data_IF_041195476599
#
_entry.id   IF_041195476599
#
_cell.length_a   1.000
_cell.length_b   1.000
_cell.length_c   1.000
_cell.angle_alpha   90.00
_cell.angle_beta   90.00
_cell.angle_gamma   90.00
#
_symmetry.space_group_name_H-M   'P 1'
#
loop_
_entity.id
_entity.type
_entity.pdbx_description
1 polymer ?
#
# COMPACT_ATOMS: atom_id res chain seq x y z
N UNK A 1 -9.28 -26.68 -6.57
CA UNK A 1 -8.66 -26.86 -5.42
C UNK A 1 -7.39 -27.11 -6.21
N UNK A 2 -6.17 -26.09 -4.80
CA UNK A 2 -4.93 -25.99 -5.65
C UNK A 2 -4.24 -26.21 -4.11
N UNK A 3 -4.17 -27.44 -3.63
CA UNK A 3 -3.08 -28.01 -2.58
C UNK A 3 -1.57 -27.36 -2.91
N UNK A 4 -0.71 -26.34 -3.01
CA UNK A 4 0.25 -25.87 -2.95
C UNK A 4 0.60 -26.00 -1.64
N UNK A 5 1.81 -26.76 -1.51
CA UNK A 5 2.40 -27.48 -0.23
C UNK A 5 3.25 -26.09 0.04
N UNK A 6 3.12 -25.88 1.27
CA UNK A 6 4.04 -24.59 1.61
C UNK A 6 5.54 -25.23 1.27
N UNK A 7 6.08 -24.86 0.43
CA UNK A 7 8.09 -25.36 0.04
C UNK A 7 8.49 -24.94 1.61
N UNK A 8 8.99 -26.45 2.13
CA UNK A 8 9.70 -26.39 3.42
C UNK A 8 11.02 -25.59 3.60
N UNK A 9 11.65 -25.24 2.49
CA UNK A 9 12.75 -24.78 2.34
C UNK A 9 13.27 -22.96 2.70
N UNK A 10 12.18 -22.22 3.61
CA UNK A 10 12.25 -21.01 3.46
C UNK A 10 12.92 -20.32 4.54
N UNK A 11 12.97 -21.23 5.43
CA UNK A 11 13.36 -21.17 7.39
C UNK A 11 15.02 -20.79 7.32
N UNK A 12 15.63 -21.57 6.45
CA UNK A 12 17.10 -20.54 6.29
C UNK A 12 17.23 -19.93 5.95
N UNK A 13 17.89 -18.92 6.86
CA UNK A 13 18.01 -17.48 6.27
C UNK A 13 17.19 -16.26 6.54
N UNK A 14 16.29 -16.50 7.60
CA UNK A 14 15.48 -15.63 8.54
C UNK A 14 16.53 -14.53 9.49
N UNK A 15 15.93 -13.41 9.07
CA UNK A 15 16.99 -12.70 10.15
C UNK A 15 16.31 -11.48 10.58
N UNK A 16 15.57 -11.77 11.92
CA UNK A 16 14.98 -10.20 12.09
C UNK A 16 15.34 -8.83 12.39
N UNK A 17 14.55 -7.85 11.74
CA UNK A 17 15.55 -7.06 11.60
C UNK A 17 15.35 -6.30 13.35
N UNK A 18 15.00 -6.08 13.86
CA UNK A 18 15.40 -5.59 15.61
C UNK A 18 16.93 -6.30 15.33
N UNK A 19 17.44 -7.53 15.34
CA UNK A 19 18.71 -7.98 15.52
C UNK A 19 19.68 -6.47 14.37
N UNK A 20 19.02 -6.40 13.48
CA UNK A 20 20.12 -5.73 12.36
C UNK A 20 19.83 -3.95 12.95
N UNK A 21 19.11 -4.31 13.52
CA UNK A 21 18.70 -2.05 14.29
C UNK A 21 19.72 -2.14 15.24
N UNK A 22 19.65 -3.55 16.13
CA UNK A 22 20.26 -3.28 17.39
C UNK A 22 21.95 -2.80 17.37
N UNK A 23 22.42 -3.28 16.20
CA UNK A 23 23.91 -2.75 15.30
C UNK A 23 24.28 -1.71 15.39
N UNK A 24 22.86 -0.37 15.61
CA UNK A 24 22.99 0.57 15.05
C UNK A 24 22.32 1.88 16.51
N UNK A 25 23.18 2.59 16.62
CA UNK A 25 23.09 3.63 17.79
C UNK A 25 21.75 4.19 17.73
N UNK A 26 20.83 4.23 18.74
CA UNK A 26 19.32 4.11 18.72
C UNK A 26 19.72 5.91 18.58
N UNK A 27 19.78 6.75 19.04
CA UNK A 27 20.29 8.34 19.09
C UNK A 27 20.44 8.45 17.26
N UNK A 28 21.67 7.72 16.92
CA UNK A 28 21.56 7.73 14.79
C UNK A 28 20.40 7.02 14.56
N UNK A 29 19.90 5.96 15.02
CA UNK A 29 18.73 5.88 13.61
C UNK A 29 17.58 6.89 14.40
N UNK A 30 17.43 7.21 15.45
CA UNK A 30 16.37 8.55 15.67
C UNK A 30 16.81 9.86 14.48
N UNK A 31 17.80 10.09 14.68
CA UNK A 31 18.19 11.18 13.68
C UNK A 31 18.14 10.95 12.52
N UNK A 32 18.43 9.58 11.69
CA UNK A 32 18.11 9.31 10.71
C UNK A 32 16.19 9.05 10.12
N UNK A 33 15.92 8.79 10.82
CA UNK A 33 14.54 8.78 10.62
C UNK A 33 13.79 10.54 10.73
N UNK A 34 14.24 11.02 11.64
CA UNK A 34 13.95 12.40 11.75
C UNK A 34 14.33 13.05 10.74
N UNK A 35 15.18 12.83 10.34
CA UNK A 35 15.85 13.91 8.68
C UNK A 35 15.22 13.13 7.33
N UNK A 36 14.90 11.62 7.92
CA UNK A 36 14.13 10.89 6.84
C UNK A 36 12.83 11.61 6.28
N UNK A 37 12.21 12.14 7.09
CA UNK A 37 10.62 13.03 7.39
C UNK A 37 10.90 14.09 6.57
N UNK A 38 11.98 14.45 6.13
CA UNK A 38 12.09 15.88 5.34
C UNK A 38 12.14 15.99 3.90
N UNK A 39 12.19 14.96 3.70
CA UNK A 39 12.17 14.81 2.40
C UNK A 39 10.58 14.66 1.56
N UNK A 40 10.21 14.84 1.01
CA UNK A 40 9.20 14.75 -0.43
C UNK A 40 8.76 13.56 -0.23
N UNK A 41 7.12 13.33 -0.78
CA UNK A 41 6.73 12.06 -1.01
C UNK A 41 7.50 11.19 -2.22
N UNK A 42 7.56 11.71 -3.40
CA UNK A 42 8.14 11.26 -4.38
C UNK A 42 9.25 10.80 -3.98
N UNK A 43 10.60 11.49 -3.36
CA UNK A 43 11.80 11.13 -3.02
C UNK A 43 11.82 9.87 -2.07
N UNK A 44 10.88 10.24 -1.12
CA UNK A 44 10.37 8.69 0.28
C UNK A 44 10.21 7.29 -0.96
N UNK A 45 9.27 8.00 -1.85
CA UNK A 45 8.87 6.63 -2.93
C UNK A 45 10.11 6.01 -3.20
N UNK A 46 10.92 6.76 -4.06
CA UNK A 46 11.82 6.54 -4.99
C UNK A 46 12.93 6.13 -3.86
N UNK A 47 14.01 6.35 -2.76
CA UNK A 47 14.71 5.70 -1.90
C UNK A 47 13.96 4.52 -1.00
N UNK A 48 12.41 4.36 -1.14
CA UNK A 48 11.69 2.98 -0.65
C UNK A 48 11.94 2.05 -1.11
N UNK A 49 11.38 2.21 -2.74
CA UNK A 49 11.66 1.36 -3.70
C UNK A 49 13.05 0.90 -4.14
N UNK A 50 13.86 1.57 -4.16
CA UNK A 50 15.42 1.02 -4.44
C UNK A 50 16.10 0.62 -3.63
N UNK A 51 15.95 1.06 -2.01
CA UNK A 51 16.76 0.24 -0.87
C UNK A 51 16.26 -1.22 -0.76
N UNK A 52 14.15 -1.73 -1.07
CA UNK A 52 13.66 -2.62 -1.30
C UNK A 52 14.36 -3.76 -2.06
N UNK A 53 14.70 -3.47 -3.80
CA UNK A 53 14.95 -3.83 -4.51
C UNK A 53 16.40 -4.22 -4.30
N UNK A 54 17.07 -3.33 -3.58
CA UNK A 54 18.39 -3.73 -3.51
C UNK A 54 18.31 -4.65 -2.32
N UNK A 55 17.76 -5.03 -1.19
CA UNK A 55 17.57 -5.97 -0.09
C UNK A 55 18.13 -4.80 1.20
N UNK A 56 18.03 -3.53 0.80
CA UNK A 56 18.55 -2.86 1.69
C UNK A 56 17.90 -2.68 3.42
N UNK A 57 17.48 -3.56 4.13
CA UNK A 57 16.43 -3.74 5.06
C UNK A 57 16.40 -2.49 6.18
N UNK A 58 17.21 -2.33 6.66
CA UNK A 58 17.58 -1.08 7.83
C UNK A 58 17.24 0.36 6.69
N UNK A 59 17.49 0.45 5.72
CA UNK A 59 16.64 1.75 4.85
C UNK A 59 15.30 1.64 4.89
N UNK A 60 15.09 0.19 3.68
CA UNK A 60 13.85 0.06 3.61
C UNK A 60 12.87 0.61 5.10
N UNK A 61 13.44 0.20 5.97
CA UNK A 61 12.69 0.43 7.14
C UNK A 61 12.18 1.81 7.52
N UNK A 62 13.64 2.58 7.88
CA UNK A 62 13.58 4.19 8.06
C UNK A 62 12.73 4.68 7.12
N UNK A 63 13.43 4.59 5.96
CA UNK A 63 12.29 5.29 4.90
C UNK A 63 10.71 4.60 4.93
N UNK A 64 10.05 3.40 5.63
CA UNK A 64 9.05 3.05 5.54
C UNK A 64 8.38 4.39 6.58
N UNK A 65 9.12 4.30 8.45
CA UNK A 65 8.42 5.21 9.42
C UNK A 65 8.25 6.35 8.18
N UNK A 66 9.00 6.86 7.49
CA UNK A 66 8.76 8.19 6.44
C UNK A 66 7.65 8.36 6.42
N UNK A 67 7.56 7.46 5.62
CA UNK A 67 6.63 7.09 4.84
C UNK A 67 5.21 6.89 5.46
N UNK A 68 5.40 6.33 6.44
CA UNK A 68 4.09 6.10 7.41
C UNK A 68 3.72 7.75 8.29
N UNK A 69 4.65 8.18 8.02
CA UNK A 69 4.73 9.87 9.14
C UNK A 69 4.18 10.91 8.26
N UNK A 70 4.28 10.02 6.92
CA UNK A 70 3.82 11.27 5.64
C UNK A 70 2.63 10.84 4.74
N UNK A 71 1.96 10.10 5.76
CA UNK A 71 0.36 9.26 5.32
C UNK A 71 0.00 8.65 4.03
N UNK A 72 1.22 8.26 3.38
CA UNK A 72 1.67 6.96 2.66
C UNK A 72 1.73 6.12 2.77
N UNK A 73 0.32 5.24 2.49
CA UNK A 73 0.28 3.93 2.83
C UNK A 73 0.64 2.90 1.91
N UNK A 74 0.82 1.61 2.31
CA UNK A 74 1.85 0.55 1.97
C UNK A 74 1.53 0.10 0.81
N UNK A 75 -0.08 0.14 0.49
CA UNK A 75 -0.18 -0.50 -1.38
C UNK A 75 0.28 0.66 -2.45
N UNK A 76 0.69 1.83 -1.55
CA UNK A 76 1.08 2.92 -2.91
C UNK A 76 2.86 2.71 -2.92
N UNK A 77 3.65 2.27 -1.73
CA UNK A 77 5.36 1.74 -1.72
C UNK A 77 5.49 0.88 -2.92
N UNK A 78 4.66 0.29 -2.99
CA UNK A 78 4.99 -1.23 -3.52
C UNK A 78 4.31 -1.08 -4.83
N UNK A 79 3.93 -0.25 -5.50
CA UNK A 79 3.41 0.14 -7.17
C UNK A 79 4.61 -0.04 -8.03
N UNK A 80 3.89 -0.92 -8.86
CA UNK A 80 5.16 -1.62 -9.77
C UNK A 80 6.30 -2.30 -9.47
N UNK A 81 6.56 -2.88 -7.78
CA UNK A 81 7.21 -4.12 -7.65
C UNK A 81 6.84 -5.17 -8.01
N UNK A 82 7.88 -6.26 -8.38
CA UNK A 82 7.32 -7.64 -8.36
C UNK A 82 7.48 -7.81 -6.89
N UNK A 83 6.27 -8.74 -6.34
CA UNK A 83 5.99 -9.10 -5.08
C UNK A 83 5.72 -10.91 -5.10
N UNK A 84 6.32 -11.39 -6.46
CA UNK A 84 5.96 -13.25 -5.85
C UNK A 84 7.32 -13.45 -5.89
N UNK A 85 7.24 -14.78 -5.24
CA UNK A 85 8.47 -15.38 -4.35
C UNK A 85 10.05 -14.64 -3.66
N UNK A 86 9.15 -13.89 -2.69
CA UNK A 86 9.93 -12.51 -2.04
C UNK A 86 10.52 -13.84 -0.83
N UNK A 87 12.03 -13.23 -1.08
CA UNK A 87 13.26 -14.16 -0.25
C UNK A 87 12.14 -13.47 1.41
N UNK A 88 12.21 -14.57 2.41
CA UNK A 88 11.47 -14.49 3.54
C UNK A 88 12.07 -13.63 4.19
N UNK A 89 13.16 -12.74 4.46
CA UNK A 89 13.24 -11.41 5.15
C UNK A 89 12.55 -10.19 4.62
N UNK A 90 12.46 -10.22 3.09
CA UNK A 90 11.52 -9.56 2.14
C UNK A 90 10.02 -9.47 3.12
N UNK A 91 9.40 -10.54 3.04
CA UNK A 91 8.34 -10.70 3.33
C UNK A 91 7.91 -10.17 4.59
N UNK A 92 8.94 -10.31 5.52
CA UNK A 92 8.81 -9.97 6.71
C UNK A 92 9.27 -8.02 7.07
N UNK A 93 9.69 -7.51 6.05
CA UNK A 93 9.80 -6.31 5.65
C UNK A 93 8.15 -5.57 5.41
N UNK A 94 7.53 -6.64 4.55
CA UNK A 94 6.53 -5.99 4.08
C UNK A 94 5.56 -6.11 5.03
N UNK A 95 5.58 -7.47 5.93
CA UNK A 95 4.46 -7.32 6.95
C UNK A 95 4.83 -6.43 8.16
N UNK A 96 5.99 -5.93 8.00
CA UNK A 96 6.53 -5.05 9.71
C UNK A 96 5.60 -3.35 8.43
N UNK A 97 5.69 -3.19 7.90
CA UNK A 97 5.72 -1.75 6.63
C UNK A 97 3.65 -1.63 7.20
N UNK A 98 3.16 -2.86 6.72
CA UNK A 98 1.71 -2.87 7.22
C UNK A 98 1.29 -2.99 8.45
N UNK A 99 1.80 -3.27 9.21
CA UNK A 99 1.75 -3.06 10.69
C UNK A 99 1.95 -2.13 11.40
N UNK A 100 2.81 -1.42 10.89
CA UNK A 100 3.53 0.35 11.11
C UNK A 100 2.20 1.39 10.78
N UNK A 101 2.46 0.85 9.66
CA UNK A 101 0.56 1.59 8.80
C UNK A 101 -0.67 1.72 9.52
N UNK A 102 -0.79 0.50 10.12
CA UNK A 102 -1.92 -0.10 11.18
C UNK A 102 -1.69 1.19 12.36
N UNK A 103 -1.06 0.77 13.26
CA UNK A 103 -0.47 1.90 14.39
C UNK A 103 -0.32 3.05 14.52
N UNK A 104 -0.06 3.20 13.14
CA UNK A 104 -0.31 5.12 13.29
C UNK A 104 -1.53 5.57 12.76
N UNK A 105 -2.08 4.96 11.90
CA UNK A 105 -3.43 5.25 11.64
C UNK A 105 -4.88 4.64 11.30
N UNK A 106 -4.70 3.56 12.43
CA UNK A 106 -5.62 3.22 13.47
C UNK A 106 -5.15 2.58 14.43
N UNK A 107 -5.01 3.82 15.39
CA UNK A 107 -4.98 3.48 16.69
C UNK A 107 -6.30 3.02 17.81
N UNK A 108 -6.96 3.34 17.73
CA UNK A 108 -8.49 2.45 18.06
C UNK A 108 -8.79 1.12 17.90
N UNK A 109 -8.03 0.34 16.58
CA UNK A 109 -8.17 -0.85 16.42
C UNK A 109 -7.92 -1.94 16.90
N UNK A 110 -6.79 -1.37 18.09
CA UNK A 110 -6.38 -2.18 19.36
C UNK A 110 -7.37 -2.68 20.37
N UNK A 111 -8.77 -1.71 20.16
CA UNK A 111 -9.66 -2.22 20.68
C UNK A 111 -10.51 -3.99 20.42
N UNK A 112 -10.34 -3.69 19.03
CA UNK A 112 -11.57 -5.22 18.49
C UNK A 112 -10.85 -6.21 17.98
N UNK A 113 -8.73 -6.44 18.58
CA UNK A 113 -7.85 -6.99 18.29
C UNK A 113 -8.26 -7.92 19.46
N UNK A 114 -8.78 -9.27 19.05
CA UNK A 114 -8.91 -10.50 20.29
C UNK A 114 -7.56 -10.25 21.13
N UNK A 115 -6.69 -10.66 20.05
CA UNK A 115 -5.38 -11.53 21.01
C UNK A 115 -4.62 -10.61 21.87
N UNK A 116 -4.36 -10.51 23.02
CA UNK A 116 -3.34 -10.07 23.74
C UNK A 116 -1.51 -9.76 22.98
N UNK A 117 -1.20 -10.41 22.09
CA UNK A 117 -0.11 -9.95 21.59
C UNK A 117 -0.48 -9.36 19.99
N UNK A 118 -1.42 -9.44 19.60
CA UNK A 118 -1.63 -8.50 18.20
C UNK A 118 -2.39 -7.24 18.84
N UNK A 119 -3.10 -7.13 20.12
CA UNK A 119 -3.03 -5.23 20.54
C UNK A 119 -1.73 -4.86 21.09
N UNK A 120 -0.68 -5.96 21.75
CA UNK A 120 0.45 -5.18 21.77
C UNK A 120 1.85 -4.84 20.82
N UNK A 121 1.18 -5.85 19.92
CA UNK A 121 2.02 -5.41 18.25
C UNK A 121 1.12 -3.84 17.53
N UNK A 122 -0.30 -3.41 18.24
CA UNK A 122 -0.21 -2.43 17.85
C UNK A 122 -0.37 -1.21 18.62
N UNK A 123 0.12 -1.04 19.88
CA UNK A 123 0.07 -0.10 21.14
C UNK A 123 1.40 -0.43 21.65
N UNK A 124 2.35 -1.25 21.87
CA UNK A 124 3.80 -1.66 22.84
C UNK A 124 4.40 -0.55 21.71
N UNK A 125 5.88 -0.43 22.56
CA UNK A 125 6.89 0.51 22.36
C UNK A 125 7.32 -0.39 21.40
N UNK A 126 8.70 0.66 20.21
CA UNK A 126 9.32 0.06 19.77
C UNK A 126 9.83 -1.56 20.05
N UNK A 127 10.27 -1.78 21.35
CA UNK A 127 10.99 -3.21 21.15
C UNK A 127 9.91 -4.28 21.52
N UNK A 128 8.59 -4.05 22.00
CA UNK A 128 7.49 -4.77 22.15
C UNK A 128 7.03 -5.15 20.72
N UNK A 129 6.68 -4.04 19.98
CA UNK A 129 6.43 -3.79 18.26
C UNK A 129 7.11 -5.18 17.77
N UNK A 130 8.79 -4.75 17.68
CA UNK A 130 9.21 -5.99 16.68
C UNK A 130 9.22 -7.41 17.77
N UNK A 131 8.94 -7.62 18.91
CA UNK A 131 9.21 -8.78 19.53
C UNK A 131 7.99 -9.71 18.99
N UNK A 132 6.63 -8.71 19.71
CA UNK A 132 5.50 -9.29 19.11
C UNK A 132 5.24 -9.73 17.58
N UNK A 133 5.78 -8.98 16.87
CA UNK A 133 6.10 -9.08 15.19
C UNK A 133 6.46 -10.04 14.58
N UNK A 134 7.71 -10.31 15.30
CA UNK A 134 8.84 -11.96 14.85
C UNK A 134 7.74 -13.12 15.71
N UNK A 135 7.39 -12.87 16.76
CA UNK A 135 6.60 -14.27 17.20
C UNK A 135 5.23 -14.21 15.94
N UNK A 136 5.03 -13.16 15.86
CA UNK A 136 3.45 -13.15 15.18
C UNK A 136 3.95 -13.90 13.43
N UNK A 137 4.81 -13.68 12.84
CA UNK A 137 5.28 -13.74 11.45
C UNK A 137 5.63 -15.50 11.78
N UNK A 138 6.45 -16.13 12.75
CA UNK A 138 6.87 -17.06 13.18
C UNK A 138 7.72 -17.79 12.05
N UNK A 139 8.91 -17.06 11.48
CA UNK A 139 9.84 -17.00 10.35
C UNK A 139 8.92 -17.88 9.01
N UNK A 140 8.03 -16.88 8.81
CA UNK A 140 7.20 -17.15 7.26
C UNK A 140 6.30 -18.21 7.54
N UNK A 141 6.30 -19.11 8.67
CA UNK A 141 5.17 -20.29 8.86
C UNK A 141 3.84 -19.88 8.88
N UNK A 142 3.56 -18.54 9.36
CA UNK A 142 2.18 -17.97 9.72
C UNK A 142 1.48 -17.41 8.10
N UNK A 143 0.95 -18.04 7.47
CA UNK A 143 0.22 -17.61 6.07
C UNK A 143 -0.43 -15.87 6.38
N UNK A 144 -0.26 -14.96 5.11
CA UNK A 144 -1.10 -13.78 5.90
C UNK A 144 -2.33 -13.65 6.55
N UNK A 145 -2.84 -14.12 5.58
CA UNK A 145 -4.68 -14.34 6.39
C UNK A 145 -4.63 -14.77 7.32
N UNK A 146 -4.27 -15.57 7.61
CA UNK A 146 -4.30 -15.93 9.31
C UNK A 146 -3.56 -14.88 10.49
N UNK A 147 -2.26 -13.72 9.91
CA UNK A 147 -2.18 -12.97 10.65
C UNK A 147 -2.89 -11.51 10.60
N UNK A 148 -4.24 -11.51 9.11
CA UNK A 148 -5.04 -10.50 9.19
C UNK A 148 -5.90 -10.94 9.75
N UNK A 149 -6.55 -11.96 9.97
CA UNK A 149 -7.38 -12.37 11.05
C UNK A 149 -7.20 -12.42 12.53
N UNK A 150 -6.17 -13.06 12.98
CA UNK A 150 -5.38 -12.65 14.22
C UNK A 150 -5.30 -10.81 14.71
N UNK A 151 -5.13 -10.31 13.36
CA UNK A 151 -5.42 -8.67 14.03
C UNK A 151 -6.68 -8.13 13.60
N UNK A 152 -7.63 -8.92 13.41
CA UNK A 152 -8.99 -8.70 13.06
C UNK A 152 -9.20 -7.64 11.76
N UNK A 153 -8.48 -7.71 11.32
CA UNK A 153 -8.33 -6.69 9.94
C UNK A 153 -9.46 -6.74 9.43
N UNK A 154 -10.63 -5.47 8.94
CA UNK A 154 -11.17 -5.32 8.13
C UNK A 154 -10.95 -5.03 6.63
N UNK A 155 -11.64 -4.80 5.63
CA UNK A 155 -11.17 -4.77 4.14
C UNK A 155 -10.56 -3.83 3.86
N UNK A 156 -10.79 -2.54 4.08
CA UNK A 156 -10.52 -1.15 4.25
C UNK A 156 -8.90 -1.04 4.29
N UNK A 157 -8.42 -1.62 5.85
CA UNK A 157 -7.40 -1.85 6.19
C UNK A 157 -6.30 -3.03 5.67
N UNK A 158 -7.06 -3.70 5.02
CA UNK A 158 -6.24 -5.01 4.31
C UNK A 158 -5.86 -4.48 3.01
N UNK A 159 -6.51 -3.34 2.26
CA UNK A 159 -6.53 -2.91 1.05
C UNK A 159 -5.92 -1.87 0.81
N UNK A 160 -5.50 -1.19 2.39
CA UNK A 160 -4.37 -0.24 2.53
C UNK A 160 -3.07 -1.09 2.73
N UNK A 161 -3.33 -1.96 3.39
CA UNK A 161 -1.64 -3.23 3.61
C UNK A 161 -1.48 -4.10 2.09
N UNK A 162 -0.25 -4.20 1.97
CA UNK A 162 0.78 -5.07 0.75
C UNK A 162 0.30 -6.49 0.94
N UNK A 163 1.08 -7.11 2.28
CA UNK A 163 1.34 -8.27 2.37
C UNK A 163 -0.10 -8.79 3.73
N UNK A 164 -0.49 -8.12 4.64
CA UNK A 164 -1.90 -7.96 5.12
C UNK A 164 -2.83 -8.30 4.72
N UNK A 165 -3.33 -8.87 3.25
CA UNK A 165 -4.24 -9.31 2.46
C UNK A 165 -5.01 -10.96 2.85
N UNK A 166 -6.30 -11.04 3.06
CA UNK A 166 -7.03 -12.52 2.55
C UNK A 166 -6.90 -12.49 1.27
N UNK A 167 -6.98 -14.13 0.87
CA UNK A 167 -7.01 -14.04 -0.72
C UNK A 167 -8.22 -12.96 -1.66
N UNK A 168 -9.39 -12.84 -0.90
CA UNK A 168 -10.64 -12.37 -1.85
C UNK A 168 -10.14 -10.62 -1.85
N UNK A 169 -9.13 -9.96 -1.05
CA UNK A 169 -8.46 -8.87 -0.78
C UNK A 169 -7.57 -9.00 -1.95
N UNK A 170 -6.80 -9.91 -1.94
CA UNK A 170 -5.26 -9.64 -2.69
C UNK A 170 -5.89 -10.22 -4.34
N UNK A 171 -7.07 -11.40 -4.63
CA UNK A 171 -7.84 -11.15 -6.08
C UNK A 171 -8.30 -10.06 -6.49
N UNK A 172 -8.66 -9.14 -5.32
CA UNK A 172 -9.40 -7.53 -5.72
C UNK A 172 -8.03 -6.70 -6.00
N UNK A 173 -7.04 -6.64 -5.71
CA UNK A 173 -5.90 -5.59 -6.09
C UNK A 173 -5.39 -6.46 -7.10
N UNK A 174 -5.12 -7.43 -7.53
CA UNK A 174 -4.69 -8.44 -8.48
C UNK A 174 -5.61 -7.58 -9.74
N UNK A 175 -6.82 -7.76 -9.45
CA UNK A 175 -8.04 -7.96 -11.11
C UNK A 175 -7.49 -6.23 -11.34
N UNK A 176 -7.44 -5.37 -10.12
CA UNK A 176 -7.27 -3.83 -9.77
C UNK A 176 -5.73 -3.49 -10.96
N UNK A 177 -4.89 -4.48 -10.67
CA UNK A 177 -3.91 -4.10 -11.55
C UNK A 177 -3.57 -4.42 -13.06
N UNK A 178 -4.68 -5.51 -13.33
CA UNK A 178 -4.18 -6.16 -14.45
C UNK A 178 -5.10 -5.78 -15.56
N UNK A 179 -6.27 -4.09 -14.67
CA UNK A 179 -7.37 -3.53 -15.85
C UNK A 179 -6.50 -2.31 -15.36
N UNK A 180 -5.26 -2.04 -14.94
CA UNK A 180 -5.02 -0.27 -15.26
C UNK A 180 -4.61 -0.58 -16.31
N UNK A 181 -4.30 -0.86 -17.21
CA UNK A 181 -3.47 -0.05 -18.91
C UNK A 181 -4.61 -0.31 -19.56
N UNK A 182 -5.79 -1.07 -19.60
CA UNK A 182 -6.52 -1.28 -20.55
C UNK A 182 -7.57 0.24 -20.09
N UNK A 183 -7.95 0.54 -18.58
CA UNK A 183 -8.24 1.61 -18.34
C UNK A 183 -8.03 3.26 -18.87
N UNK A 184 -6.80 2.45 -18.36
CA UNK A 184 -5.50 3.96 -19.05
C UNK A 184 -5.94 4.02 -20.35
N UNK A 185 -5.84 3.29 -21.11
CA UNK A 185 -6.04 3.52 -22.84
C UNK A 185 -7.17 3.99 -23.26
N UNK A 186 -7.93 2.89 -22.62
CA UNK A 186 -9.82 3.74 -23.02
C UNK A 186 -9.83 5.30 -22.24
N UNK A 187 -9.26 5.73 -21.74
CA UNK A 187 -9.37 7.01 -20.96
C UNK A 187 -8.64 7.78 -21.84
N UNK A 188 -7.95 7.41 -22.62
CA UNK A 188 -6.74 8.38 -23.51
C UNK A 188 -7.32 8.46 -24.63
N UNK A 189 -7.99 7.66 -24.95
CA UNK A 189 -8.85 6.99 -26.53
C UNK A 189 -10.12 8.20 -25.88
N UNK A 190 -10.86 8.04 -25.31
CA UNK A 190 -11.96 9.25 -24.76
C UNK A 190 -11.50 10.40 -24.89
N UNK A 191 -10.22 10.65 -24.50
CA UNK A 191 -9.27 11.99 -24.17
C UNK A 191 -9.18 13.12 -25.78
N UNK A 192 -8.25 11.85 -26.43
CA UNK A 192 -7.99 12.54 -28.36
C UNK A 192 -9.27 12.72 -28.57
N UNK A 193 -10.75 12.35 -28.34
CA UNK A 193 -12.13 12.11 -29.24
C UNK A 193 -12.03 13.48 -28.69
N UNK A 194 -12.59 13.47 -27.21
CA UNK A 194 -13.50 15.16 -26.64
C UNK A 194 -12.71 16.07 -26.80
N UNK A 195 -11.75 16.62 -27.36
CA UNK A 195 -10.86 17.37 -26.83
C UNK A 195 -9.66 18.17 -27.80
N UNK A 196 -10.15 18.52 -29.18
CA UNK A 196 -9.20 19.07 -29.68
C UNK A 196 -9.80 21.06 -29.81
N UNK A 197 -9.21 21.63 -28.93
CA UNK A 197 -9.48 22.67 -28.86
C UNK A 197 -8.35 23.85 -28.81
N UNK A 198 -8.30 24.88 -29.41
CA UNK A 198 -6.71 25.42 -29.40
C UNK A 198 -6.26 25.75 -28.42
N UNK A 199 -7.24 25.95 -27.16
CA UNK A 199 -6.79 26.03 -25.52
C UNK A 199 -6.17 24.72 -24.74
N UNK A 200 -6.49 23.61 -25.29
CA UNK A 200 -6.25 22.56 -24.81
C UNK A 200 -4.79 21.66 -25.03
N UNK A 201 -4.12 22.17 -24.68
CA UNK A 201 -2.52 21.29 -25.14
C UNK A 201 -2.29 19.80 -24.79
N UNK A 202 -1.36 19.75 -25.43
CA UNK A 202 -0.56 17.89 -24.72
C UNK A 202 -0.69 18.04 -23.02
N UNK A 203 0.05 19.21 -22.65
CA UNK A 203 0.73 18.85 -21.08
C UNK A 203 -0.63 18.50 -20.21
N UNK A 204 -1.87 19.62 -20.73
CA UNK A 204 -2.97 19.31 -19.81
C UNK A 204 -3.74 18.25 -20.37
N UNK A 205 -3.89 17.32 -20.76
CA UNK A 205 -4.08 16.26 -21.38
C UNK A 205 -3.85 15.09 -20.75
N UNK A 206 -2.39 15.23 -21.07
CA UNK A 206 -1.63 14.40 -20.38
C UNK A 206 -1.81 14.14 -18.71
N UNK A 207 -1.93 15.74 -17.93
CA UNK A 207 -2.35 15.77 -16.69
C UNK A 207 -3.24 15.26 -16.44
N UNK A 208 -4.50 15.33 -17.35
CA UNK A 208 -5.93 15.16 -16.64
C UNK A 208 -5.99 13.43 -16.96
N UNK A 209 -5.24 13.16 -17.84
CA UNK A 209 -5.40 11.37 -17.94
C UNK A 209 -4.55 11.11 -16.62
N UNK A 210 -3.50 11.43 -16.64
CA UNK A 210 -3.36 10.70 -15.33
C UNK A 210 -3.68 11.18 -13.42
N UNK A 211 -4.41 12.13 -13.80
CA UNK A 211 -5.35 12.48 -12.73
C UNK A 211 -6.65 11.40 -12.89
N UNK A 212 -7.28 11.47 -13.71
CA UNK A 212 -8.57 10.44 -14.38
C UNK A 212 -8.43 8.91 -13.96
N UNK A 213 -7.25 8.12 -14.11
CA UNK A 213 -6.56 7.19 -14.16
C UNK A 213 -6.13 6.66 -12.49
N UNK A 214 -5.29 7.84 -11.97
CA UNK A 214 -5.54 8.13 -10.68
C UNK A 214 -6.62 7.57 -9.33
N UNK A 215 -7.54 8.62 -9.77
CA UNK A 215 -8.74 8.64 -9.25
C UNK A 215 -9.77 6.95 -9.57
N UNK A 216 -9.34 6.67 -10.24
CA UNK A 216 -10.07 5.21 -10.76
C UNK A 216 -9.22 4.28 -10.07
N UNK A 217 -8.48 4.28 -9.98
CA UNK A 217 -7.07 3.53 -9.10
C UNK A 217 -8.05 3.54 -7.46
N UNK A 218 -7.92 4.60 -6.76
CA UNK A 218 -8.39 5.02 -5.89
C UNK A 218 -9.54 4.54 -5.07
N UNK A 219 -10.54 4.57 -6.77
CA UNK A 219 -11.59 4.17 -6.49
C UNK A 219 -12.01 2.92 -6.05
N UNK A 220 -11.04 1.87 -6.59
CA UNK A 220 -10.64 0.92 -6.40
C UNK A 220 -10.55 0.51 -5.11
N UNK A 221 -9.66 1.13 -4.49
CA UNK A 221 -9.57 0.93 -2.68
C UNK A 221 -10.75 1.57 -1.60
N UNK A 222 -11.42 2.13 -2.22
CA UNK A 222 -12.81 2.68 -1.61
C UNK A 222 -13.89 1.12 -1.55
N UNK A 223 -14.01 1.05 -0.20
CA UNK A 223 -15.06 -0.58 0.29
C UNK A 223 -16.47 -0.03 -0.40
N UNK A 224 -16.98 1.08 -0.63
CA UNK A 224 -18.63 1.23 -0.87
C UNK A 224 -18.63 2.37 -2.49
N UNK A 225 -17.52 2.23 -2.98
CA UNK A 225 -17.66 3.62 -4.24
C UNK A 225 -17.71 5.07 -3.21
N UNK A 226 -16.97 5.52 -2.40
CA UNK A 226 -17.55 6.77 -1.45
C UNK A 226 -16.75 7.61 -2.29
N UNK A 227 -17.11 8.71 -2.70
CA UNK A 227 -16.43 9.96 -3.16
C UNK A 227 -15.44 10.70 -1.95
N UNK A 228 -16.22 10.20 -1.23
CA UNK A 228 -14.92 10.70 0.27
C UNK A 228 -13.51 10.36 0.79
N UNK A 229 -13.94 8.75 0.59
CA UNK A 229 -13.03 7.71 0.90
C UNK A 229 -12.38 7.59 -0.65
N UNK A 230 -12.28 8.13 -1.73
CA UNK A 230 -11.71 8.08 -2.76
C UNK A 230 -10.75 9.80 -2.95
N UNK A 231 -11.28 10.85 -2.58
CA UNK A 231 -10.63 11.64 -2.10
C UNK A 231 -9.36 11.63 -1.10
N UNK A 232 -9.64 10.62 0.13
CA UNK A 232 -8.29 10.44 1.03
C UNK A 232 -7.56 9.36 0.65
N UNK A 233 -7.78 8.63 -0.84
CA UNK A 233 -7.12 7.34 -1.10
C UNK A 233 -6.03 8.61 -2.58
N UNK A 234 -6.88 9.77 -3.06
CA UNK A 234 -6.17 10.18 -4.14
C UNK A 234 -5.18 11.16 -3.45
N UNK A 235 -5.20 11.74 -2.02
CA UNK A 235 -4.35 12.63 -1.56
C UNK A 235 -3.24 11.39 -1.24
N UNK A 236 -3.12 10.43 -0.67
CA UNK A 236 -2.92 9.66 -0.31
C UNK A 236 -1.71 8.87 -1.73
N UNK A 237 -2.35 8.88 -2.50
CA UNK A 237 -1.60 8.79 -3.90
C UNK A 237 -0.75 9.76 -4.34
N UNK A 238 -1.16 10.83 -4.30
CA UNK A 238 -0.60 11.83 -4.89
C UNK A 238 -0.07 13.50 -4.55
N UNK A 239 -0.18 12.94 -3.24
CA UNK A 239 0.06 14.52 -2.29
C UNK A 239 -1.14 15.50 -2.89
N UNK A 240 -1.64 15.09 -3.09
CA UNK A 240 -2.45 16.68 -3.73
C UNK A 240 -4.09 15.93 -3.14
N UNK A 241 -4.84 17.47 -2.55
CA UNK A 241 -6.03 17.58 -2.15
C UNK A 241 -6.84 17.50 -3.09
N UNK A 242 -7.92 16.75 -3.01
CA UNK A 242 -8.89 16.79 -4.23
C UNK A 242 -10.44 17.06 -2.89
N UNK A 243 -11.47 18.03 -3.65
CA UNK A 243 -13.08 17.77 -3.29
C UNK A 243 -13.76 16.35 -3.74
N UNK A 244 -14.62 16.34 -2.50
CA UNK A 244 -15.64 15.14 -2.62
C UNK A 244 -16.21 15.17 -3.62
N UNK A 245 -16.80 16.63 -4.13
CA UNK A 245 -17.67 17.06 -5.30
C UNK A 245 -16.88 16.76 -6.69
N UNK A 246 -15.84 17.01 -6.77
CA UNK A 246 -14.51 17.22 -7.77
C UNK A 246 -14.59 15.37 -8.22
N UNK A 247 -14.16 14.55 -6.81
CA UNK A 247 -13.49 13.72 -7.17
C UNK A 247 -15.37 12.62 -8.00
N UNK A 248 -16.66 13.06 -6.87
CA UNK A 248 -18.05 12.47 -7.61
C UNK A 248 -18.19 12.68 -9.32
N UNK A 249 -17.86 13.86 -10.10
CA UNK A 249 -18.05 14.52 -11.20
C UNK A 249 -17.06 13.87 -11.76
N UNK A 250 -15.50 13.70 -11.52
CA UNK A 250 -14.62 12.46 -12.31
C UNK A 250 -14.89 11.19 -12.58
N UNK A 251 -15.08 10.07 -11.20
CA UNK A 251 -15.62 9.28 -11.22
C UNK A 251 -17.14 9.16 -11.96
N UNK A 252 -17.69 10.01 -12.39
CA UNK A 252 -19.12 9.38 -13.15
C UNK A 252 -18.64 9.79 -14.71
N UNK A 253 -17.42 10.55 -15.17
CA UNK A 253 -17.23 10.27 -16.63
C UNK A 253 -16.25 9.72 -17.11
N UNK A 254 -15.14 9.22 -15.63
CA UNK A 254 -14.57 7.74 -16.04
C UNK A 254 -15.63 6.27 -16.11
N UNK A 255 -16.72 6.27 -15.45
CA UNK A 255 -17.41 5.46 -15.96
C UNK A 255 -18.34 5.54 -17.29
N UNK A 256 -18.56 6.59 -17.62
CA UNK A 256 -18.92 6.62 -18.88
C UNK A 256 -18.55 6.51 -19.92
N UNK A 257 -16.71 6.88 -19.82
CA UNK A 257 -15.83 6.73 -20.75
C UNK A 257 -15.95 5.00 -21.05
N UNK A 258 -15.74 4.04 -19.55
CA UNK A 258 -15.39 2.53 -19.61
C UNK A 258 -16.53 2.22 -20.10
N UNK A 259 -17.95 2.50 -19.88
CA UNK A 259 -19.03 1.94 -20.68
C UNK A 259 -18.85 1.70 -22.14
N UNK A 260 -18.59 3.04 -22.30
CA UNK A 260 -18.57 3.24 -24.22
C UNK A 260 -17.61 2.31 -25.05
N UNK A 261 -16.72 1.86 -23.98
CA UNK A 261 -15.00 1.04 -24.24
C UNK A 261 -15.65 -0.54 -24.09
N UNK A 262 -17.09 -1.16 -23.76
CA UNK A 262 -17.73 -1.83 -23.31
C UNK A 262 -16.86 -2.67 -22.08
N UNK A 263 -16.16 -1.76 -21.67
CA UNK A 263 -15.37 -2.14 -20.27
C UNK A 263 -16.35 -2.65 -19.02
N UNK A 264 -16.83 -4.12 -19.06
CA UNK A 264 -17.69 -4.12 -17.98
C UNK A 264 -16.83 -3.95 -16.29
N UNK A 265 -18.08 -3.14 -15.85
CA UNK A 265 -17.55 -2.96 -14.25
C UNK A 265 -17.38 -3.96 -13.43
N UNK A 266 -15.97 -4.61 -13.09
CA UNK A 266 -16.24 -5.79 -11.72
C UNK A 266 -16.54 -5.37 -10.85
N UNK A 267 -17.58 -5.42 -10.05
CA UNK A 267 -17.90 -4.60 -8.46
C UNK A 267 -17.39 -5.76 -7.73
#
# INVERSE_FOLDING_TARGET
>A
MMTGSPTANNAQGFIPLASLLRLVDPLKLYDVQQNARRFGREELLTQYRTAFKAGQRKRTYVTACALVANGVPPWVWHDGLELDDLHINTRYDLFLADVMWLRRHYPGHADVVRYKRGKLMLTGGDAVFHREAEYAFFRGRRPAWKLAGSLSLNTRQQLEACYLRTAPVKKRAEITAVASEHVYKALRDDLCTVRRTATFGETEALATLQRRHALWRCSRMATSASPTETAVFFEQLTGMPITRQAVAQQLEKIRSTLRKAEMTWAT
#
